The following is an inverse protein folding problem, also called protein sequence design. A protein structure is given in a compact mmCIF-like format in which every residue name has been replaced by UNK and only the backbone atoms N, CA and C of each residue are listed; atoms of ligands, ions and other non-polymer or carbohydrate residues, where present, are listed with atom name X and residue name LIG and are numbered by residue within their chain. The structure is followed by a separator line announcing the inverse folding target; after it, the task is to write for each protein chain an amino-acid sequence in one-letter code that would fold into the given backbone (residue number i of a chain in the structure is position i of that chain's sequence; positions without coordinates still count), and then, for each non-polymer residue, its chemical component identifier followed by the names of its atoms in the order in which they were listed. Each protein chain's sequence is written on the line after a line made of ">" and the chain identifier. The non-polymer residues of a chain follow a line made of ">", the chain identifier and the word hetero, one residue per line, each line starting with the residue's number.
data_IF_681678694523
#
_entry.id   IF_681678694523
#
_cell.length_a   1.000
_cell.length_b   1.000
_cell.length_c   1.000
_cell.angle_alpha   90.00
_cell.angle_beta   90.00
_cell.angle_gamma   90.00
#
_symmetry.space_group_name_H-M   'P 1'
#
loop_
_entity.id
_entity.type
_entity.pdbx_description
1 polymer ?
#
# COMPACT_ATOMS: atom_id res chain seq x y z
N UNK A 1 -3.30 24.96 8.01
CA UNK A 1 -3.07 26.23 7.63
C UNK A 1 -1.19 26.40 7.66
N UNK A 2 -0.49 26.58 8.85
CA UNK A 2 1.09 26.61 8.76
C UNK A 2 1.70 25.41 8.21
N UNK A 3 1.95 24.71 8.17
CA UNK A 3 2.18 23.00 7.72
C UNK A 3 1.71 23.10 6.22
N UNK A 4 0.52 23.23 5.81
CA UNK A 4 0.16 23.14 4.09
C UNK A 4 1.04 24.35 3.28
N UNK A 5 1.23 25.80 4.24
CA UNK A 5 1.88 26.86 3.88
C UNK A 5 3.50 26.05 3.32
N UNK A 6 4.32 25.59 4.50
CA UNK A 6 5.45 25.08 4.65
C UNK A 6 5.26 23.91 3.11
N UNK A 7 4.30 22.89 2.80
CA UNK A 7 4.71 22.45 1.84
C UNK A 7 4.62 22.69 0.74
N UNK A 8 3.42 23.56 0.19
CA UNK A 8 2.80 24.80 -0.63
C UNK A 8 4.40 25.46 -1.34
N UNK A 9 5.35 25.54 -0.40
CA UNK A 9 6.36 26.11 -0.35
C UNK A 9 7.69 25.48 -1.10
N UNK A 10 7.87 24.18 -0.75
CA UNK A 10 8.79 23.16 -0.97
C UNK A 10 8.52 22.78 -2.35
N UNK A 11 7.12 22.31 -2.44
CA UNK A 11 6.90 21.92 -3.61
C UNK A 11 7.02 23.23 -4.99
N UNK A 12 6.84 24.26 -4.09
CA UNK A 12 7.72 25.51 -5.13
C UNK A 12 9.27 25.33 -5.56
N UNK A 13 9.97 25.13 -4.68
CA UNK A 13 11.01 24.95 -4.51
C UNK A 13 11.95 23.96 -5.67
N UNK A 14 11.04 22.78 -5.13
CA UNK A 14 11.10 21.33 -5.57
C UNK A 14 10.73 21.36 -7.01
N UNK A 15 9.88 22.43 -7.76
CA UNK A 15 9.28 22.75 -9.09
C UNK A 15 10.43 23.50 -9.79
N UNK A 16 10.53 24.35 -9.25
CA UNK A 16 11.91 24.81 -9.67
C UNK A 16 13.69 24.63 -10.13
N UNK A 17 13.94 23.35 -9.29
CA UNK A 17 15.09 22.52 -9.34
C UNK A 17 14.51 21.20 -10.47
N UNK A 18 13.87 21.16 -11.14
CA UNK A 18 12.95 20.74 -11.96
C UNK A 18 12.87 21.70 -13.28
N UNK A 19 13.04 22.74 -13.27
CA UNK A 19 12.93 23.23 -14.42
C UNK A 19 14.12 23.35 -15.12
N UNK A 20 15.36 23.82 -14.11
CA UNK A 20 16.54 22.94 -14.60
C UNK A 20 17.20 21.72 -14.84
N UNK A 21 16.44 20.63 -14.24
CA UNK A 21 17.19 19.05 -14.22
C UNK A 21 15.60 18.40 -14.25
N UNK A 22 14.89 18.43 -15.43
CA UNK A 22 13.49 18.17 -15.19
C UNK A 22 13.76 15.84 -15.04
N UNK A 23 14.60 15.40 -15.00
CA UNK A 23 14.34 14.15 -14.65
C UNK A 23 15.25 13.90 -13.47
N UNK A 24 15.61 15.19 -12.68
CA UNK A 24 16.47 14.73 -11.26
C UNK A 24 15.21 13.71 -10.51
N UNK A 25 15.57 12.05 -9.89
CA UNK A 25 14.73 11.58 -9.82
C UNK A 25 14.88 11.86 -7.68
N UNK A 26 15.38 12.43 -7.45
CA UNK A 26 15.02 13.28 -5.92
C UNK A 26 14.07 14.07 -6.01
N UNK A 27 14.25 15.14 -6.88
CA UNK A 27 13.13 16.43 -7.20
C UNK A 27 11.77 15.77 -7.23
N UNK A 28 11.84 14.71 -8.17
CA UNK A 28 10.54 14.02 -9.23
C UNK A 28 9.85 13.39 -7.69
N UNK A 29 10.68 13.11 -6.51
CA UNK A 29 10.26 11.81 -5.90
C UNK A 29 9.98 13.38 -4.13
N UNK A 30 10.43 14.36 -4.20
CA UNK A 30 10.01 15.32 -3.41
C UNK A 30 8.91 15.99 -3.41
N UNK A 31 8.57 16.29 -5.05
CA UNK A 31 7.47 17.07 -5.63
C UNK A 31 6.30 15.88 -5.61
N UNK A 32 6.55 14.58 -5.79
CA UNK A 32 5.63 13.90 -5.66
C UNK A 32 4.39 13.48 -4.59
N UNK A 33 5.93 13.57 -3.02
CA UNK A 33 5.30 13.81 -1.99
C UNK A 33 4.90 15.25 -1.37
N UNK A 34 5.30 16.22 -2.00
CA UNK A 34 4.38 17.39 -1.65
C UNK A 34 3.07 17.38 -1.96
N UNK A 35 3.04 17.03 -3.61
CA UNK A 35 1.77 17.32 -4.00
C UNK A 35 0.42 15.63 -3.67
N UNK A 36 1.45 14.92 -3.14
CA UNK A 36 0.21 13.95 -2.03
C UNK A 36 -0.37 14.34 -1.04
N UNK A 37 0.72 15.48 -0.03
CA UNK A 37 0.37 15.95 1.33
C UNK A 37 -0.35 16.83 0.82
N UNK A 38 -0.28 17.58 -0.44
CA UNK A 38 -1.44 18.27 -0.98
C UNK A 38 -2.76 17.72 -1.43
N UNK A 39 -3.02 16.60 -0.94
CA UNK A 39 -4.51 15.90 -1.82
C UNK A 39 -4.46 16.26 -3.72
N UNK A 40 -3.37 16.61 -3.72
CA UNK A 40 -3.08 16.40 -5.29
C UNK A 40 -2.59 15.05 -6.14
N UNK A 41 -3.14 13.99 -5.80
CA UNK A 41 -2.58 12.75 -6.51
C UNK A 41 -2.12 12.44 -7.50
N UNK A 42 -3.51 13.29 -8.63
CA UNK A 42 -2.73 13.57 -10.19
C UNK A 42 -1.29 14.03 -10.23
N UNK A 43 -1.22 15.00 -9.55
CA UNK A 43 0.52 16.15 -9.25
C UNK A 43 1.22 14.66 -9.24
N UNK A 44 1.07 13.94 -7.86
CA UNK A 44 2.01 13.01 -7.69
C UNK A 44 2.18 11.75 -8.57
N UNK A 45 1.13 11.49 -8.75
CA UNK A 45 1.53 10.18 -9.89
C UNK A 45 1.97 10.84 -11.26
N UNK A 46 1.77 12.05 -11.43
CA UNK A 46 3.15 11.97 -12.62
C UNK A 46 4.27 12.66 -12.19
N UNK A 47 4.77 13.38 -10.94
CA UNK A 47 5.93 12.75 -10.74
C UNK A 47 6.77 11.71 -10.41
N UNK A 48 5.99 10.73 -10.01
CA UNK A 48 6.40 9.30 -10.00
C UNK A 48 6.45 8.70 -11.04
N UNK A 49 5.83 8.42 -12.01
CA UNK A 49 5.90 8.57 -13.66
C UNK A 49 7.14 8.70 -14.35
N UNK A 50 7.00 10.07 -14.42
CA UNK A 50 8.09 10.33 -14.38
C UNK A 50 9.44 10.31 -14.45
N UNK A 51 9.76 9.77 -12.57
CA UNK A 51 10.99 9.45 -12.22
C UNK A 51 11.36 8.01 -12.31
N UNK A 52 10.17 7.31 -12.86
CA UNK A 52 9.91 5.79 -13.31
C UNK A 52 10.76 5.35 -14.37
N UNK A 53 10.93 6.40 -14.96
CA UNK A 53 11.33 6.42 -16.50
C UNK A 53 12.39 6.20 -16.37
N UNK A 54 14.06 6.62 -15.60
CA UNK A 54 15.36 6.53 -15.50
C UNK A 54 15.64 6.20 -14.35
N UNK A 55 14.68 5.38 -13.47
CA UNK A 55 15.11 4.98 -12.10
C UNK A 55 15.70 3.76 -12.10
N UNK A 56 16.42 3.60 -11.99
CA UNK A 56 17.99 2.41 -11.57
C UNK A 56 16.85 1.25 -10.67
N UNK A 57 16.25 1.91 -9.81
CA UNK A 57 15.51 0.89 -8.63
C UNK A 57 14.52 1.79 -8.50
N UNK A 58 13.50 1.61 -8.87
CA UNK A 58 11.65 1.58 -8.92
C UNK A 58 10.58 1.44 -7.88
N UNK A 59 11.73 0.25 -7.03
CA UNK A 59 10.86 -0.32 -5.75
C UNK A 59 9.79 0.70 -4.67
N UNK A 60 10.24 1.67 -4.28
CA UNK A 60 9.73 2.96 -3.64
C UNK A 60 8.80 3.87 -4.70
N UNK A 61 8.90 4.17 -5.93
CA UNK A 61 7.94 4.12 -6.54
C UNK A 61 7.11 3.02 -7.16
N UNK A 62 7.32 2.28 -7.28
CA UNK A 62 6.19 1.59 -7.45
C UNK A 62 5.01 1.57 -6.02
N UNK A 63 5.77 1.17 -4.46
CA UNK A 63 4.88 1.21 -3.67
C UNK A 63 4.36 2.58 -3.54
N UNK A 64 4.83 3.82 -3.83
CA UNK A 64 4.05 5.24 -3.47
C UNK A 64 2.73 5.16 -4.58
N UNK A 65 3.26 4.76 -6.30
CA UNK A 65 2.41 4.28 -7.23
C UNK A 65 0.96 3.75 -6.37
N UNK A 66 1.10 2.18 -5.98
CA UNK A 66 0.62 1.29 -5.53
C UNK A 66 -0.13 1.77 -4.28
N UNK A 67 0.31 2.84 -3.68
CA UNK A 67 -0.77 3.69 -2.52
C UNK A 67 -1.53 4.70 -2.77
N UNK A 68 -1.36 5.36 -4.41
CA UNK A 68 -2.30 6.50 -4.67
C UNK A 68 -3.20 5.85 -5.24
N UNK A 69 -2.75 4.51 -5.97
CA UNK A 69 -4.33 3.91 -7.06
C UNK A 69 -4.75 3.09 -5.92
N UNK A 70 -4.25 2.63 -4.89
CA UNK A 70 -5.16 2.12 -3.61
C UNK A 70 -6.43 2.96 -2.93
N UNK A 71 -5.96 4.13 -2.89
CA UNK A 71 -6.55 4.78 -2.24
C UNK A 71 -7.46 5.67 -3.48
N UNK A 72 -7.75 5.43 -4.86
CA UNK A 72 -8.38 5.57 -5.31
C UNK A 72 -9.58 4.55 -6.35
N UNK A 73 -9.52 3.10 -5.45
CA UNK A 73 -9.69 1.99 -6.12
C UNK A 73 -9.05 1.51 -7.11
N UNK A 74 -8.02 2.16 -7.53
CA UNK A 74 -7.60 1.49 -9.33
C UNK A 74 -6.64 0.58 -9.21
N UNK A 75 -7.41 -0.64 -8.92
CA UNK A 75 -7.12 -1.92 -8.46
C UNK A 75 -6.30 -2.23 -9.78
N UNK A 76 -6.60 -2.47 -11.00
CA UNK A 76 -5.90 -2.60 -12.69
C UNK A 76 -4.99 -1.75 -12.65
N UNK A 77 -4.27 -0.75 -12.04
CA UNK A 77 -3.16 0.31 -12.20
C UNK A 77 -2.23 -0.46 -11.36
N UNK A 78 -2.76 -1.05 -10.12
CA UNK A 78 -2.22 -1.93 -9.13
C UNK A 78 -1.47 -3.10 -9.56
N UNK A 79 -2.62 -4.10 -11.04
CA UNK A 79 -1.92 -4.77 -11.14
C UNK A 79 -1.21 -5.19 -12.16
N UNK A 80 -0.78 -4.24 -12.99
CA UNK A 80 0.10 -3.54 -13.77
C UNK A 80 1.42 -3.66 -12.79
N UNK A 81 1.51 -2.93 -12.09
CA UNK A 81 2.70 -3.21 -11.08
C UNK A 81 3.77 -4.60 -11.04
N UNK A 82 2.46 -5.57 -11.05
CA UNK A 82 2.83 -6.99 -10.91
C UNK A 82 4.00 -7.60 -12.38
N UNK A 83 3.79 -7.25 -13.14
CA UNK A 83 4.66 -6.78 -14.49
C UNK A 83 6.34 -7.33 -14.07
N UNK A 84 6.48 -5.69 -12.98
CA UNK A 84 7.60 -5.34 -12.69
C UNK A 84 8.29 -6.18 -11.43
N UNK A 85 7.74 -7.24 -11.38
CA UNK A 85 8.00 -8.25 -10.21
C UNK A 85 8.79 -7.71 -8.85
N UNK A 86 7.91 -6.80 -8.27
CA UNK A 86 8.31 -5.88 -7.26
C UNK A 86 8.59 -6.74 -6.01
N UNK A 87 9.92 -6.65 -5.20
CA UNK A 87 10.48 -7.64 -3.97
C UNK A 87 9.74 -6.65 -3.08
N UNK A 88 9.56 -5.25 -2.89
CA UNK A 88 8.94 -5.16 -1.65
C UNK A 88 7.19 -5.41 -1.15
N UNK A 89 7.52 -6.37 0.28
CA UNK A 89 6.31 -6.67 0.36
C UNK A 89 5.26 -6.25 0.55
N UNK A 90 5.33 -4.91 1.11
CA UNK A 90 4.24 -4.12 0.86
C UNK A 90 3.54 -3.99 -0.70
N UNK A 91 4.03 -3.68 -1.39
CA UNK A 91 3.69 -3.22 -2.68
C UNK A 91 2.78 -4.89 -2.93
N UNK A 92 3.67 -6.03 -3.23
CA UNK A 92 3.08 -7.26 -3.05
C UNK A 92 1.55 -7.59 -2.30
N UNK A 93 1.60 -6.88 -1.44
CA UNK A 93 0.51 -6.99 -0.52
C UNK A 93 -0.55 -5.84 -1.09
N UNK A 94 -0.27 -5.29 -1.60
CA UNK A 94 -0.90 -4.10 -2.78
C UNK A 94 -1.73 -4.53 -3.42
N UNK A 95 -0.81 -5.63 -4.48
CA UNK A 95 -1.36 -6.75 -5.28
C UNK A 95 -2.33 -7.02 -4.81
N UNK A 96 -2.09 -8.14 -3.96
CA UNK A 96 -3.21 -9.45 -3.10
C UNK A 96 -4.35 -8.94 -2.68
N UNK A 97 -3.90 -7.77 -2.10
CA UNK A 97 -5.62 -6.28 -1.70
C UNK A 97 -6.17 -6.23 -3.21
N UNK A 98 -5.71 -5.81 -4.16
CA UNK A 98 -6.66 -5.91 -5.44
C UNK A 98 -7.22 -6.93 -6.07
N UNK A 99 -6.76 -8.07 -6.13
CA UNK A 99 -6.80 -9.71 -6.02
C UNK A 99 -7.93 -9.69 -5.41
N UNK A 100 -8.41 -9.42 -4.01
CA UNK A 100 -9.19 -9.57 -3.36
C UNK A 100 -10.37 -8.69 -3.71
N UNK A 101 -10.00 -7.52 -3.53
CA UNK A 101 -11.43 -6.82 -4.43
C UNK A 101 -12.26 -6.42 -5.49
N UNK A 102 -11.20 -7.67 -6.39
CA UNK A 102 -11.40 -7.92 -7.90
C UNK A 102 -12.34 -9.29 -7.95
N UNK A 103 -12.65 -10.20 -6.45
CA UNK A 103 -13.00 -11.39 -5.95
C UNK A 103 -12.32 -12.29 -6.77
N UNK A 104 -10.81 -12.21 -7.11
CA UNK A 104 -10.28 -13.29 -7.05
C UNK A 104 -9.60 -13.58 -6.03
N UNK A 105 -10.23 -14.66 -5.05
CA UNK A 105 -9.88 -14.84 -3.52
C UNK A 105 -8.74 -15.49 -3.66
N UNK A 106 -8.97 -16.38 -4.54
CA UNK A 106 -8.19 -17.56 -4.86
C UNK A 106 -6.52 -17.11 -4.72
N UNK A 107 -6.50 -16.36 -5.61
CA UNK A 107 -5.10 -15.80 -6.31
C UNK A 107 -4.75 -14.96 -5.32
N UNK A 108 -5.54 -13.76 -4.54
CA UNK A 108 -5.24 -13.22 -3.26
C UNK A 108 -4.74 -14.08 -2.29
N UNK A 109 -5.31 -15.34 -1.74
CA UNK A 109 -4.88 -15.93 -0.72
C UNK A 109 -3.60 -16.65 -0.83
N UNK A 110 -3.39 -17.20 -2.18
CA UNK A 110 -1.82 -17.37 -2.43
C UNK A 110 -0.61 -16.39 -2.04
N UNK A 111 -0.95 -15.42 -2.14
CA UNK A 111 -0.35 -14.05 -2.29
C UNK A 111 -0.04 -13.77 -0.44
N UNK A 112 -1.20 -13.23 0.18
CA UNK A 112 -0.97 -13.21 1.75
C UNK A 112 -0.53 -14.64 2.11
N UNK A 113 -0.72 -16.04 1.83
CA UNK A 113 0.61 -17.20 2.60
C UNK A 113 1.81 -16.58 1.99
N UNK A 114 2.39 -16.48 0.79
CA UNK A 114 3.34 -15.87 0.68
C UNK A 114 4.37 -15.03 1.71
N UNK A 115 3.43 -14.02 1.96
CA UNK A 115 3.88 -12.81 2.76
C UNK A 115 3.79 -12.82 4.18
N UNK A 116 2.82 -13.97 4.43
CA UNK A 116 2.65 -13.90 6.12
C UNK A 116 3.75 -14.16 6.91
N UNK A 117 4.94 -14.67 6.34
CA UNK A 117 6.43 -14.45 7.31
C UNK A 117 6.88 -13.16 7.19
N UNK A 118 6.69 -12.51 6.03
CA UNK A 118 7.18 -10.48 6.16
C UNK A 118 6.28 -10.05 7.11
N UNK A 119 4.72 -9.87 6.96
CA UNK A 119 4.28 -8.98 7.41
C UNK A 119 3.74 -9.39 8.56
N UNK A 120 4.11 -10.64 9.32
CA UNK A 120 3.82 -11.27 10.51
C UNK A 120 3.55 -10.29 11.68
N UNK A 121 3.92 -9.40 11.78
CA UNK A 121 3.87 -8.00 13.00
C UNK A 121 3.22 -6.97 12.30
N UNK A 122 2.45 -6.77 11.03
CA UNK A 122 1.65 -5.55 10.26
C UNK A 122 0.37 -5.75 10.97
N UNK A 123 -0.26 -5.03 11.40
CA UNK A 123 -1.82 -5.14 12.26
C UNK A 123 -2.89 -5.39 10.90
N UNK A 124 -2.33 -4.17 9.86
CA UNK A 124 -3.34 -3.91 9.14
C UNK A 124 -3.38 -4.74 8.08
N UNK A 125 -2.29 -5.53 7.86
CA UNK A 125 -1.66 -6.68 6.73
C UNK A 125 -2.86 -7.63 7.30
N UNK A 126 -2.49 -8.39 8.71
CA UNK A 126 -3.40 -9.07 9.47
C UNK A 126 -4.71 -9.07 9.66
N UNK A 127 -5.35 -7.68 9.36
CA UNK A 127 -6.64 -7.65 9.81
C UNK A 127 -7.71 -7.96 8.19
N UNK A 128 -6.40 -7.60 7.30
CA UNK A 128 -7.06 -7.77 5.64
C UNK A 128 -6.90 -9.37 6.04
N UNK A 129 -6.31 -9.77 5.96
CA UNK A 129 -5.81 -11.58 5.89
C UNK A 129 -7.14 -12.21 6.69
N UNK A 130 -7.00 -12.00 8.01
CA UNK A 130 -8.02 -12.39 8.49
C UNK A 130 -9.49 -12.42 7.85
N UNK A 131 -9.85 -11.16 7.29
CA UNK A 131 -11.04 -11.10 6.78
C UNK A 131 -11.56 -12.15 5.22
N UNK A 132 -10.14 -11.89 4.91
CA UNK A 132 -10.03 -13.17 3.58
C UNK A 132 -9.97 -14.32 4.21
N UNK A 133 -9.31 -15.02 5.20
CA UNK A 133 -9.58 -16.13 5.54
C UNK A 133 -11.16 -16.73 5.92
N UNK A 134 -11.49 -15.44 6.89
CA UNK A 134 -13.16 -15.79 6.98
C UNK A 134 -14.25 -16.12 5.54
N UNK A 135 -13.93 -15.42 4.82
CA UNK A 135 -14.68 -15.59 3.28
C UNK A 135 -14.56 -16.46 2.62
N UNK A 136 -13.24 -17.18 2.74
CA UNK A 136 -12.68 -18.55 2.14
C UNK A 136 -13.25 -19.95 3.15
N UNK A 137 -13.49 -19.38 3.69
CA UNK A 137 -14.08 -20.45 5.06
C UNK A 137 -12.83 -20.85 5.97
N UNK A 138 -11.91 -20.48 5.98
CA UNK A 138 -10.53 -21.10 6.60
C UNK A 138 -10.67 -20.30 8.23
N UNK A 139 -11.51 -21.05 9.09
CA UNK A 139 -11.65 -20.18 10.53
C UNK A 139 -10.90 -20.57 11.38
N UNK A 140 -10.48 -22.05 11.24
CA UNK A 140 -9.07 -22.02 12.45
C UNK A 140 -8.04 -21.46 11.81
N UNK A 141 -7.62 -20.95 10.68
CA UNK A 141 -6.56 -20.24 10.32
C UNK A 141 -6.76 -18.43 10.87
N UNK A 142 -7.91 -18.20 10.25
CA UNK A 142 -8.75 -16.71 10.51
C UNK A 142 -8.50 -16.80 12.55
N UNK A 143 -8.49 -17.71 13.21
CA UNK A 143 -8.83 -17.51 14.44
C UNK A 143 -6.96 -17.36 14.96
N UNK A 144 -6.58 -17.92 14.43
CA UNK A 144 -4.24 -18.00 14.59
C UNK A 144 -4.35 -16.63 14.40
N UNK A 145 -4.53 -15.84 13.42
CA UNK A 145 -4.21 -14.77 12.90
C UNK A 145 -4.98 -13.58 14.10
N UNK A 146 -6.20 -13.94 14.22
CA UNK A 146 -6.96 -12.57 15.12
C UNK A 146 -6.50 -12.37 16.19
N UNK A 147 -5.74 -14.01 16.97
CA UNK A 147 -4.78 -14.15 18.16
C UNK A 147 -3.38 -13.38 17.91
N UNK A 148 -2.92 -13.46 17.08
CA UNK A 148 -1.21 -12.81 16.65
C UNK A 148 -2.09 -10.97 16.93
N UNK A 149 -3.02 -10.73 16.23
CA UNK A 149 -3.16 -9.52 15.68
C UNK A 149 -3.64 -8.59 17.48
N UNK A 150 -4.47 -9.65 18.11
CA UNK A 150 -5.08 -9.29 19.56
C UNK A 150 -3.49 -8.82 20.23
N UNK A 151 -2.45 -9.42 20.06
CA UNK A 151 -1.56 -9.21 20.96
C UNK A 151 -0.36 -7.93 20.50
N UNK A 152 -0.55 -7.90 19.11
CA UNK A 152 -0.45 -6.38 18.64
C UNK A 152 -0.82 -5.58 18.82
N UNK A 153 -2.30 -5.54 19.12
CA UNK A 153 -3.20 -4.40 18.76
C UNK A 153 -4.40 -4.65 19.96
N UNK A 154 -4.04 -5.07 21.62
CA UNK A 154 -5.44 -5.19 22.47
C UNK A 154 -6.56 -4.84 22.15
N UNK A 155 -6.50 -3.61 21.72
CA UNK A 155 -8.07 -2.29 22.39
C UNK A 155 -9.05 -2.26 21.29
N UNK A 156 -9.05 -3.13 20.00
CA UNK A 156 -10.07 -3.12 19.32
C UNK A 156 -10.91 -4.17 19.28
N UNK A 157 -12.33 -3.71 19.62
CA UNK A 157 -13.41 -4.23 20.29
C UNK A 157 -13.92 -5.77 19.19
N UNK A 158 -13.99 -5.08 17.89
CA UNK A 158 -14.31 -5.25 16.39
C UNK A 158 -13.44 -6.72 16.32
N UNK A 159 -12.21 -6.55 16.76
CA UNK A 159 -11.64 -8.04 16.49
C UNK A 159 -11.70 -9.18 17.27
N UNK A 160 -11.50 -8.38 18.94
CA UNK A 160 -11.98 -9.28 19.98
C UNK A 160 -13.72 -10.21 19.97
N UNK A 161 -14.37 -9.31 19.68
CA UNK A 161 -15.68 -9.72 19.34
C UNK A 161 -15.46 -11.09 17.57
N UNK A 162 -14.71 -10.49 17.04
CA UNK A 162 -14.62 -11.78 15.83
C UNK A 162 -13.77 -12.96 16.05
N UNK A 163 -12.67 -12.53 17.19
CA UNK A 163 -12.00 -14.00 17.85
C UNK A 163 -12.87 -14.70 18.61
N UNK A 164 -13.90 -14.23 19.39
CA UNK A 164 -14.37 -14.58 19.99
C UNK A 164 -15.89 -15.49 19.41
N UNK A 165 -16.44 -15.19 18.33
CA UNK A 165 -16.73 -15.71 17.24
C UNK A 165 -16.43 -16.96 16.36
N UNK A 166 -15.09 -16.76 16.14
CA UNK A 166 -14.47 -17.54 15.49
C UNK A 166 -13.90 -19.22 16.96
N UNK A 167 -14.16 -19.35 18.00
CA UNK A 167 -13.79 -20.31 18.98
C UNK A 167 -15.33 -21.02 19.30
N UNK A 168 -16.33 -20.66 18.86
CA UNK A 168 -17.46 -21.13 18.91
C UNK A 168 -17.68 -22.61 17.54
#
# INVERSE_FOLDING_TARGET
>A
MHKEHQVQEALRIAKQGLEKNPFETRLLLAASQFSYELHDASGAENYLLTAKEDAEDTEEISLRLATIYLEQERYEDILDLQSEEPENPLTKWMIARSYQEMDDLDTSYELYQELAGDLKDNPEFLEHYIYLLRELGYFEEAKVNAQVYLKLVPDVVQMQELYERLQE
#
